data_IF_381941738998
#
_entry.id   IF_381941738998
#
_cell.length_a   1.000
_cell.length_b   1.000
_cell.length_c   1.000
_cell.angle_alpha   90.00
_cell.angle_beta   90.00
_cell.angle_gamma   90.00
#
_symmetry.space_group_name_H-M   'P 1'
#
loop_
_entity.id
_entity.type
_entity.pdbx_description
1 polymer ?
#
# COMPACT_ATOMS: atom_id res chain seq x y z
N UNK A 1 13.20 55.32 -38.24
CA UNK A 1 13.41 55.53 -36.90
C UNK A 1 13.59 54.81 -35.94
N UNK A 2 11.63 55.35 -35.77
CA UNK A 2 10.98 54.28 -34.72
C UNK A 2 11.15 52.83 -35.24
N UNK A 3 10.13 52.45 -35.48
CA UNK A 3 10.36 51.05 -36.17
C UNK A 3 11.54 50.18 -35.54
N UNK A 4 12.65 50.45 -36.10
CA UNK A 4 13.55 49.99 -35.45
C UNK A 4 14.28 50.13 -34.21
N UNK A 5 14.21 50.71 -33.36
CA UNK A 5 14.01 51.10 -31.88
C UNK A 5 13.13 50.20 -31.50
N UNK A 6 11.90 50.04 -31.36
CA UNK A 6 11.25 48.81 -31.34
C UNK A 6 11.44 47.55 -31.35
N UNK A 7 12.01 47.45 -32.73
CA UNK A 7 12.19 45.92 -32.68
C UNK A 7 13.49 45.83 -31.89
N UNK A 8 14.65 46.86 -32.00
CA UNK A 8 15.82 46.17 -31.09
C UNK A 8 15.47 45.84 -29.13
N UNK A 9 14.30 47.03 -29.02
CA UNK A 9 13.49 46.76 -27.57
C UNK A 9 13.23 45.11 -27.03
N UNK A 10 12.17 44.71 -28.06
CA UNK A 10 11.35 43.35 -28.25
C UNK A 10 12.61 42.29 -28.16
N UNK A 11 14.08 42.39 -29.06
CA UNK A 11 14.29 41.12 -29.05
C UNK A 11 15.99 41.37 -28.34
N UNK A 12 16.36 42.93 -27.30
CA UNK A 12 16.86 42.05 -26.17
C UNK A 12 16.18 42.21 -24.76
N UNK A 13 14.41 42.42 -25.17
CA UNK A 13 13.55 41.64 -23.87
C UNK A 13 13.36 40.19 -24.04
N UNK A 14 13.65 39.78 -25.24
CA UNK A 14 13.35 38.16 -25.56
C UNK A 14 15.11 37.75 -25.35
N UNK A 15 16.05 38.16 -25.37
CA UNK A 15 17.59 37.60 -25.14
C UNK A 15 17.58 37.88 -23.64
N UNK A 16 17.05 38.85 -23.00
CA UNK A 16 16.72 38.72 -21.36
C UNK A 16 16.11 37.64 -20.76
N UNK A 17 15.16 37.78 -21.48
CA UNK A 17 14.21 36.34 -21.38
C UNK A 17 14.71 35.20 -21.56
N UNK A 18 15.58 34.85 -22.74
CA UNK A 18 16.14 33.54 -22.59
C UNK A 18 17.54 33.47 -22.02
N UNK A 19 17.97 34.54 -21.25
CA UNK A 19 19.40 34.17 -20.30
C UNK A 19 18.80 34.21 -18.87
N UNK A 20 17.47 34.15 -18.52
CA UNK A 20 17.00 33.91 -17.36
C UNK A 20 16.47 32.55 -16.97
N UNK A 21 16.40 31.81 -18.34
CA UNK A 21 16.25 30.25 -18.44
C UNK A 21 17.51 29.68 -18.17
N UNK A 22 18.42 29.93 -17.25
CA UNK A 22 18.88 29.43 -16.51
C UNK A 22 18.97 27.40 -16.42
N UNK A 23 19.50 26.85 -17.16
CA UNK A 23 19.17 25.06 -16.69
C UNK A 23 19.18 25.25 -14.96
N UNK A 24 18.02 25.20 -15.26
CA UNK A 24 17.73 24.07 -13.75
C UNK A 24 19.13 22.90 -13.99
N UNK A 25 20.18 23.34 -13.16
CA UNK A 25 20.83 22.09 -12.54
C UNK A 25 20.12 21.34 -11.73
N UNK A 26 19.43 20.56 -12.30
CA UNK A 26 18.88 19.10 -11.56
C UNK A 26 20.01 18.85 -11.00
N UNK A 27 19.77 19.12 -9.73
CA UNK A 27 20.72 18.78 -8.89
C UNK A 27 20.30 17.34 -8.80
N UNK A 28 21.25 16.62 -8.84
CA UNK A 28 20.71 14.68 -8.75
C UNK A 28 20.41 14.97 -6.99
N UNK A 29 18.78 15.27 -7.32
CA UNK A 29 18.39 14.28 -5.67
C UNK A 29 18.93 13.17 -5.66
N UNK A 30 19.54 12.84 -3.77
CA UNK A 30 19.75 12.06 -3.11
C UNK A 30 18.64 10.98 -3.43
N UNK A 31 18.65 10.27 -4.19
CA UNK A 31 17.40 8.95 -3.98
C UNK A 31 16.95 8.78 -2.53
N UNK A 32 15.61 9.10 -2.51
CA UNK A 32 15.27 9.34 -1.36
C UNK A 32 14.84 7.90 -1.25
N UNK A 33 15.35 7.16 0.14
CA UNK A 33 15.15 5.20 0.38
C UNK A 33 14.90 5.26 1.80
N UNK A 34 13.72 4.64 2.21
CA UNK A 34 13.57 4.30 3.78
C UNK A 34 13.37 2.84 4.18
N UNK A 35 13.36 2.16 4.75
CA UNK A 35 13.36 0.98 5.07
C UNK A 35 12.05 0.82 6.62
N UNK A 36 10.99 0.18 6.26
CA UNK A 36 10.37 -0.14 7.25
C UNK A 36 9.80 -1.64 7.62
N UNK A 37 9.39 -1.95 8.70
CA UNK A 37 8.80 -3.48 8.90
C UNK A 37 7.68 -3.44 9.29
N UNK A 38 6.98 -4.86 9.21
CA UNK A 38 5.42 -4.86 9.47
C UNK A 38 5.42 -6.26 9.89
N UNK A 39 3.97 -6.64 10.22
CA UNK A 39 4.32 -7.83 10.83
C UNK A 39 2.58 -8.03 11.30
N UNK A 40 1.75 -8.85 11.33
CA UNK A 40 0.29 -8.83 11.85
C UNK A 40 0.38 -10.22 13.67
N UNK A 41 -0.85 -10.34 14.36
CA UNK A 41 -0.64 -11.85 14.72
C UNK A 41 0.30 -11.95 15.74
N UNK A 42 0.86 -10.75 16.54
CA UNK A 42 1.90 -11.07 17.63
C UNK A 42 0.77 -12.00 19.15
N UNK A 43 -0.03 -11.78 19.17
CA UNK A 43 -0.22 -12.23 20.73
C UNK A 43 0.59 -12.46 22.00
N UNK A 44 0.16 -11.96 22.78
CA UNK A 44 0.80 -12.12 24.45
C UNK A 44 0.07 -12.44 25.33
N UNK A 45 -0.69 -13.77 25.46
CA UNK A 45 -0.77 -14.01 26.40
C UNK A 45 0.40 -15.49 26.55
N UNK A 46 0.14 -16.42 27.86
CA UNK A 46 0.88 -17.33 28.66
C UNK A 46 1.19 -18.31 27.70
N UNK A 47 0.61 -18.68 27.02
CA UNK A 47 1.06 -19.39 25.26
C UNK A 47 1.74 -19.34 24.36
N UNK A 48 2.36 -18.06 24.26
CA UNK A 48 2.48 -16.74 22.87
C UNK A 48 3.48 -16.18 23.67
N UNK A 49 3.47 -15.73 24.65
CA UNK A 49 4.66 -14.67 25.59
C UNK A 49 6.21 -14.89 25.15
N UNK A 50 6.45 -16.31 24.70
CA UNK A 50 8.24 -16.51 24.86
C UNK A 50 8.05 -16.31 22.47
N UNK A 51 6.95 -16.57 22.27
CA UNK A 51 7.38 -16.49 20.67
C UNK A 51 7.08 -14.96 20.44
N UNK A 52 6.11 -14.31 21.02
CA UNK A 52 5.84 -12.91 21.02
C UNK A 52 7.68 -12.26 21.45
N UNK A 53 7.80 -12.47 22.45
CA UNK A 53 9.01 -11.57 22.71
C UNK A 53 10.44 -11.96 22.03
N UNK A 54 10.50 -13.23 21.67
CA UNK A 54 11.62 -13.81 20.55
C UNK A 54 11.69 -12.57 19.19
N UNK A 55 10.30 -12.38 18.43
CA UNK A 55 9.85 -11.96 17.25
C UNK A 55 9.93 -10.35 17.61
N UNK A 56 9.57 -9.72 18.24
CA UNK A 56 9.29 -8.20 18.94
C UNK A 56 11.25 -7.85 19.10
N UNK A 57 12.14 -9.01 19.63
CA UNK A 57 13.32 -8.70 19.96
C UNK A 57 14.35 -8.92 18.79
N UNK A 58 13.73 -9.40 17.43
CA UNK A 58 14.17 -9.56 16.15
C UNK A 58 14.24 -8.49 15.66
N UNK A 59 13.08 -7.59 15.51
CA UNK A 59 13.22 -6.09 14.81
C UNK A 59 14.60 -6.03 15.26
N UNK A 60 15.04 -5.07 13.36
CA UNK A 60 16.26 -4.46 14.14
C UNK A 60 16.48 -3.00 14.21
N UNK A 61 17.76 -2.48 13.89
CA UNK A 61 17.75 -1.23 14.48
C UNK A 61 18.40 -0.46 12.71
N UNK A 62 18.17 0.69 12.73
CA UNK A 62 17.62 1.39 12.03
C UNK A 62 16.57 1.43 10.57
N UNK A 63 15.11 0.36 10.92
CA UNK A 63 14.26 0.97 10.81
C UNK A 63 13.59 2.13 10.78
N UNK A 64 12.70 2.65 10.05
CA UNK A 64 12.07 3.75 9.68
C UNK A 64 11.31 3.91 11.01
N UNK A 65 9.88 2.82 10.50
CA UNK A 65 8.67 2.99 11.23
C UNK A 65 8.63 1.29 11.08
N UNK A 66 7.49 1.03 12.26
CA UNK A 66 7.08 -0.70 11.98
C UNK A 66 5.42 -0.33 12.06
N UNK A 67 5.31 -1.47 11.21
CA UNK A 67 3.65 -1.18 11.23
C UNK A 67 2.99 -2.51 11.72
N UNK A 68 2.20 -2.42 12.75
CA UNK A 68 1.42 -3.49 13.33
C UNK A 68 0.30 -3.89 12.79
N UNK A 69 0.44 -4.79 12.19
CA UNK A 69 -1.63 -5.26 10.99
C UNK A 69 -2.14 -5.90 11.64
N UNK A 70 -2.67 -5.43 12.79
CA UNK A 70 -3.91 -6.21 13.63
C UNK A 70 -3.52 -7.22 14.29
N UNK A 71 -4.53 -7.91 15.46
CA UNK A 71 -4.10 -8.55 15.77
C UNK A 71 -3.63 -8.83 16.98
N UNK A 72 -3.22 -7.89 18.01
CA UNK A 72 -1.75 -7.41 19.22
C UNK A 72 -1.82 -8.36 19.96
N UNK A 73 -2.77 -8.20 20.46
CA UNK A 73 -2.65 -9.32 22.28
C UNK A 73 -3.37 -10.66 22.27
N UNK A 74 -4.52 -10.55 21.31
CA UNK A 74 -5.61 -11.99 22.13
C UNK A 74 -5.75 -11.71 23.37
N UNK A 75 -5.15 -10.90 24.40
CA UNK A 75 -5.28 -11.03 25.84
C UNK A 75 -6.51 -10.70 26.87
N UNK A 76 -7.52 -10.81 25.85
CA UNK A 76 -8.84 -11.07 26.13
C UNK A 76 -9.61 -12.02 26.22
N UNK A 77 -11.15 -12.52 26.81
CA UNK A 77 -11.95 -13.50 26.70
C UNK A 77 -11.42 -14.42 25.78
N UNK A 78 -10.89 -14.35 24.62
CA UNK A 78 -10.51 -15.35 23.89
C UNK A 78 -9.76 -16.48 24.86
N UNK A 79 -8.82 -15.91 25.31
CA UNK A 79 -7.28 -16.22 26.45
C UNK A 79 -7.90 -16.45 27.74
N UNK A 80 -9.18 -16.27 28.46
CA UNK A 80 -9.99 -16.28 29.56
C UNK A 80 -9.31 -15.33 30.45
N UNK A 81 -8.93 -13.64 29.73
CA UNK A 81 -9.06 -12.56 30.64
C UNK A 81 -9.92 -11.56 30.56
N UNK A 82 -10.36 -10.65 31.21
CA UNK A 82 -11.22 -9.19 30.79
C UNK A 82 -11.31 -9.02 29.49
N UNK A 83 -12.11 -8.73 28.74
CA UNK A 83 -12.05 -8.11 27.75
C UNK A 83 -11.12 -7.03 27.21
N UNK A 84 -10.84 -6.39 28.20
CA UNK A 84 -10.06 -5.10 28.16
C UNK A 84 -9.67 -4.58 29.52
N UNK A 85 -8.32 -3.80 29.41
CA UNK A 85 -7.88 -3.44 30.79
C UNK A 85 -6.16 -4.04 30.47
N UNK A 86 -5.71 -4.94 29.83
CA UNK A 86 -4.61 -5.56 29.71
C UNK A 86 -3.44 -4.95 29.02
N UNK A 87 -4.34 -4.35 27.30
CA UNK A 87 -3.51 -3.49 26.94
C UNK A 87 -2.31 -2.97 27.02
N UNK A 88 -2.37 -2.27 28.28
CA UNK A 88 -1.78 -1.46 29.37
C UNK A 88 -0.18 -2.56 29.48
N UNK A 89 -0.33 -3.82 29.46
CA UNK A 89 1.03 -4.67 29.75
C UNK A 89 1.52 -4.53 28.45
N UNK A 90 1.08 -5.01 27.70
CA UNK A 90 1.52 -4.75 25.92
C UNK A 90 2.26 -3.77 25.69
N UNK A 91 1.78 -2.59 25.68
CA UNK A 91 2.61 -1.57 25.80
C UNK A 91 3.82 -0.96 26.78
N UNK A 92 3.80 -1.39 27.59
CA UNK A 92 4.77 -1.12 28.73
C UNK A 92 5.63 -2.45 28.09
N UNK A 93 5.21 -3.31 27.65
CA UNK A 93 6.70 -4.85 27.44
C UNK A 93 7.23 -4.20 26.52
N UNK A 94 6.22 -3.10 25.17
CA UNK A 94 6.80 -2.98 23.67
C UNK A 94 8.19 -1.50 24.49
N UNK A 95 7.56 -1.05 25.58
CA UNK A 95 8.27 0.68 25.48
C UNK A 95 9.56 0.10 26.02
N UNK A 96 9.38 -0.76 27.17
CA UNK A 96 10.38 -1.15 28.18
C UNK A 96 11.64 -2.15 27.63
N UNK A 97 11.46 -2.84 26.89
CA UNK A 97 11.77 -4.55 26.09
C UNK A 97 12.27 -4.29 24.86
N UNK A 98 11.57 -3.17 24.18
CA UNK A 98 11.60 -3.25 22.40
C UNK A 98 12.07 -1.78 21.88
N UNK A 99 11.13 -0.85 22.34
CA UNK A 99 11.72 0.76 21.52
C UNK A 99 12.87 1.19 21.72
N UNK A 100 13.91 0.36 22.39
CA UNK A 100 15.37 1.17 22.90
C UNK A 100 16.34 0.39 22.22
N UNK A 101 15.92 -0.62 21.55
CA UNK A 101 16.59 -0.98 20.52
C UNK A 101 16.60 -0.75 18.79
N UNK A 102 15.26 0.18 18.85
CA UNK A 102 14.66 0.79 17.73
C UNK A 102 15.12 1.99 17.74
N UNK A 103 14.96 2.35 18.81
CA UNK A 103 15.65 3.89 19.05
C UNK A 103 14.71 4.61 19.89
N UNK A 104 14.93 5.94 20.36
CA UNK A 104 14.47 6.92 20.89
C UNK A 104 12.64 7.73 20.45
N UNK A 105 11.84 7.12 20.56
CA UNK A 105 10.63 8.37 19.66
C UNK A 105 10.18 7.41 18.07
N UNK A 106 10.78 5.95 18.24
CA UNK A 106 10.57 5.36 17.12
C UNK A 106 8.86 5.00 16.63
N UNK A 107 8.71 5.19 15.47
CA UNK A 107 7.03 5.45 15.16
C UNK A 107 6.84 3.89 15.32
N UNK A 108 5.91 3.83 16.02
CA UNK A 108 4.86 2.17 16.11
C UNK A 108 3.67 2.54 15.36
N UNK A 109 3.63 2.12 14.21
CA UNK A 109 2.33 2.52 13.89
C UNK A 109 1.28 0.92 13.95
N UNK A 110 0.24 1.00 14.61
CA UNK A 110 -0.54 0.50 14.71
C UNK A 110 -2.68 0.01 13.66
N UNK A 111 -2.43 -0.91 13.04
CA UNK A 111 -3.41 -1.02 12.40
C UNK A 111 -4.37 -2.33 12.59
N UNK A 112 -5.99 -2.29 13.07
CA UNK A 112 -6.43 -3.01 13.48
C UNK A 112 -6.98 -4.07 13.50
N UNK A 113 -6.95 -5.21 13.93
CA UNK A 113 -7.82 -6.42 13.36
C UNK A 113 -9.02 -6.75 14.27
N UNK A 114 -9.48 -8.09 13.96
CA UNK A 114 -10.80 -8.32 14.68
C UNK A 114 -10.75 -8.76 15.92
N UNK A 115 -9.62 -8.53 16.62
CA UNK A 115 -9.14 -9.13 18.19
C UNK A 115 -9.20 -7.57 18.84
N UNK A 116 -8.94 -6.47 18.08
CA UNK A 116 -9.00 -4.85 18.25
C UNK A 116 -10.37 -4.29 17.55
N UNK A 117 -11.50 -5.13 17.65
CA UNK A 117 -12.29 -4.21 16.95
C UNK A 117 -13.45 -3.56 18.11
N UNK A 118 -13.40 -4.13 19.33
CA UNK A 118 -14.27 -3.47 19.79
C UNK A 118 -15.83 -3.99 20.12
N UNK A 119 -15.82 -4.58 19.21
CA UNK A 119 -17.69 -4.90 18.87
C UNK A 119 -18.43 -6.16 19.42
N UNK A 120 -17.46 -6.69 19.82
CA UNK A 120 -18.49 -7.73 20.54
C UNK A 120 -19.13 -7.52 21.90
N UNK A 121 -19.90 -7.85 22.51
CA UNK A 121 -20.55 -7.82 23.40
C UNK A 121 -19.96 -7.92 24.60
N UNK A 122 -18.44 -8.40 24.37
CA UNK A 122 -17.24 -8.74 25.67
C UNK A 122 -16.00 -8.18 24.99
N UNK A 123 -15.91 -7.25 23.96
CA UNK A 123 -14.85 -6.43 23.51
C UNK A 123 -13.73 -7.68 23.39
N UNK A 124 -13.97 -8.61 22.92
CA UNK A 124 -12.97 -10.15 22.76
C UNK A 124 -11.74 -9.84 23.19
N UNK A 125 -10.70 -8.95 22.63
CA UNK A 125 -9.64 -9.14 22.95
C UNK A 125 -9.36 -7.86 23.27
N UNK A 126 -10.04 -6.50 23.59
CA UNK A 126 -9.63 -5.18 23.56
C UNK A 126 -10.18 -4.61 22.36
N UNK A 127 -9.79 -2.95 22.07
CA UNK A 127 -10.29 -2.07 21.05
C UNK A 127 -9.08 -1.01 21.06
N UNK A 128 -8.85 -0.93 19.76
CA UNK A 128 -7.79 -0.52 18.95
C UNK A 128 -7.13 1.04 19.60
N UNK A 129 -8.51 1.83 20.19
CA UNK A 129 -7.86 3.16 20.93
C UNK A 129 -7.50 2.65 22.41
N UNK A 130 -7.42 1.83 22.90
CA UNK A 130 -6.22 1.33 24.17
C UNK A 130 -5.38 1.51 23.86
N UNK A 131 -5.22 0.65 23.05
CA UNK A 131 -3.70 0.44 21.88
C UNK A 131 -2.69 1.59 21.62
N UNK A 132 -4.03 2.60 20.97
CA UNK A 132 -3.33 3.85 20.45
C UNK A 132 -3.45 5.06 21.30
N UNK A 133 -3.90 5.02 22.62
CA UNK A 133 -4.22 5.82 23.74
C UNK A 133 -3.39 6.87 23.64
N UNK A 134 -2.82 7.68 24.91
CA UNK A 134 -1.49 8.42 25.24
C UNK A 134 -0.70 7.33 26.07
N UNK A 135 -1.13 6.25 26.83
CA UNK A 135 -0.75 6.20 27.85
C UNK A 135 -0.27 4.19 27.40
N UNK A 136 -0.47 4.26 26.27
CA UNK A 136 0.09 3.42 25.23
C UNK A 136 0.65 3.63 24.37
N UNK A 137 0.88 3.17 23.21
CA UNK A 137 1.17 3.64 21.79
C UNK A 137 0.91 4.63 20.60
N UNK A 138 0.47 5.77 21.37
CA UNK A 138 -0.19 6.89 20.61
C UNK A 138 0.53 6.95 19.03
N UNK A 139 -0.46 7.47 18.45
CA UNK A 139 -0.18 8.03 16.92
C UNK A 139 1.00 8.77 17.13
N UNK A 140 2.22 8.07 16.53
CA UNK A 140 3.76 8.81 16.46
C UNK A 140 3.34 10.01 15.95
N UNK A 141 4.31 11.08 16.67
CA UNK A 141 4.51 12.44 16.37
C UNK A 141 5.77 12.56 14.98
N UNK A 142 4.75 13.53 13.83
CA UNK A 142 6.16 13.63 12.92
C UNK A 142 5.48 13.08 11.98
N UNK A 143 4.73 11.68 12.18
CA UNK A 143 4.64 10.51 10.69
C UNK A 143 3.57 10.98 9.56
N UNK A 144 2.49 12.46 10.03
CA UNK A 144 2.17 13.00 8.95
C UNK A 144 0.51 12.85 8.91
N UNK A 145 0.13 11.64 9.18
CA UNK A 145 -0.83 10.75 9.24
C UNK A 145 -2.09 11.85 9.02
N UNK A 146 -2.84 11.39 7.95
CA UNK A 146 -3.93 12.20 7.63
C UNK A 146 -5.42 11.57 7.89
N UNK A 147 -6.71 11.49 8.95
CA UNK A 147 -7.79 11.01 8.81
C UNK A 147 -8.38 10.77 7.60
N UNK A 148 -9.09 9.76 7.45
CA UNK A 148 -10.28 9.50 6.75
C UNK A 148 -11.46 11.03 6.88
N UNK A 149 -12.12 10.93 5.40
CA UNK A 149 -13.34 11.75 5.54
C UNK A 149 -14.63 10.89 5.16
N UNK A 150 -14.48 9.97 4.95
CA UNK A 150 -15.59 8.73 5.03
C UNK A 150 -16.51 8.99 6.19
N UNK A 151 -16.04 9.03 7.63
CA UNK A 151 -16.35 9.25 8.73
C UNK A 151 -15.82 8.44 9.52
N UNK A 152 -15.31 8.69 10.95
CA UNK A 152 -14.52 7.96 12.08
C UNK A 152 -16.21 8.54 13.22
N UNK A 153 -16.84 8.09 13.38
CA UNK A 153 -18.12 8.62 14.21
C UNK A 153 -17.65 8.93 15.62
N UNK A 154 -16.79 8.65 16.15
CA UNK A 154 -16.14 8.43 17.32
C UNK A 154 -15.06 9.78 17.83
N UNK A 155 -15.45 11.17 17.81
CA UNK A 155 -14.36 12.23 17.90
C UNK A 155 -14.06 12.04 19.45
N UNK A 156 -14.75 11.70 20.30
CA UNK A 156 -14.44 11.88 21.80
C UNK A 156 -13.26 10.52 21.96
N UNK A 157 -12.73 9.85 20.86
CA UNK A 157 -11.77 8.62 21.25
C UNK A 157 -10.37 9.40 21.23
N UNK A 158 -9.37 9.18 22.08
CA UNK A 158 -8.00 9.52 21.90
C UNK A 158 -7.09 9.13 19.99
N UNK A 159 -8.31 8.43 19.44
CA UNK A 159 -7.14 8.07 17.94
C UNK A 159 -8.10 8.98 17.26
N UNK A 160 -9.22 9.48 16.80
CA UNK A 160 -9.89 9.75 15.70
C UNK A 160 -10.17 8.39 14.77
N UNK A 161 -9.36 8.45 13.68
CA UNK A 161 -8.92 7.93 12.60
C UNK A 161 -8.25 6.83 12.60
N UNK A 162 -6.90 7.42 13.89
CA UNK A 162 -6.03 6.31 13.38
C UNK A 162 -6.36 5.02 14.00
N UNK A 163 -5.53 3.97 13.48
CA UNK A 163 -5.86 2.10 13.57
C UNK A 163 -6.73 2.07 13.08
N UNK A 164 -7.59 2.97 12.26
CA UNK A 164 -9.17 2.41 11.32
C UNK A 164 -8.97 3.14 10.14
N UNK A 165 -8.74 3.75 9.86
CA UNK A 165 -8.65 4.44 8.41
C UNK A 165 -8.11 5.72 8.13
N UNK A 166 -7.53 5.95 7.23
CA UNK A 166 -6.39 7.22 6.92
C UNK A 166 -5.46 6.36 6.45
N UNK A 167 -4.76 7.65 5.70
CA UNK A 167 -2.76 7.17 5.28
C UNK A 167 -2.32 7.98 5.58
N UNK A 168 -0.76 8.17 5.44
CA UNK A 168 0.14 8.85 5.87
C UNK A 168 0.91 8.86 4.25
N UNK A 169 2.23 10.02 4.18
CA UNK A 169 2.73 10.44 3.20
C UNK A 169 4.03 10.37 3.39
N UNK A 170 5.28 9.48 2.97
CA UNK A 170 6.20 9.48 3.34
C UNK A 170 7.68 9.33 2.44
N UNK A 171 8.60 10.09 2.46
CA UNK A 171 9.04 10.79 3.59
C UNK A 171 8.07 12.34 4.05
N UNK A 172 7.71 12.82 4.62
CA UNK A 172 6.72 13.78 4.93
C UNK A 172 6.92 14.88 3.64
N UNK A 173 8.38 15.72 4.07
CA UNK A 173 8.29 16.43 2.83
C UNK A 173 8.53 16.51 1.35
N UNK A 174 9.16 14.96 1.13
CA UNK A 174 9.16 14.51 -0.53
C UNK A 174 8.49 13.70 -0.57
N UNK A 175 7.18 12.85 -0.24
CA UNK A 175 7.03 11.37 -0.33
C UNK A 175 7.03 10.79 -1.51
N UNK A 176 7.78 9.91 -1.32
CA UNK A 176 7.42 8.51 -2.23
C UNK A 176 6.42 7.37 -2.66
N UNK A 177 6.00 7.00 -1.48
CA UNK A 177 5.19 6.44 -0.84
C UNK A 177 4.01 7.39 0.15
N UNK A 178 2.47 6.36 0.01
CA UNK A 178 1.41 6.36 0.18
C UNK A 178 1.14 5.35 0.85
N UNK A 179 0.79 5.45 2.69
CA UNK A 179 0.79 4.05 3.06
C UNK A 179 -0.95 4.58 3.30
N UNK A 180 -1.68 3.21 3.20
CA UNK A 180 -3.26 3.55 3.36
C UNK A 180 -3.07 2.60 4.57
N UNK A 181 -3.84 2.78 5.68
CA UNK A 181 -4.54 2.29 6.61
C UNK A 181 -6.40 2.12 6.51
N UNK A 182 -6.91 0.78 6.70
CA UNK A 182 -8.15 0.40 6.48
C UNK A 182 -8.45 -0.30 7.52
N UNK A 183 -9.49 -0.52 7.81
CA UNK A 183 -10.43 -1.63 9.06
C UNK A 183 -11.04 -2.44 7.83
N UNK A 184 -10.78 -3.06 6.97
CA UNK A 184 -11.58 -4.03 5.84
C UNK A 184 -12.73 -5.08 6.69
N UNK A 185 -13.93 -4.80 6.61
CA UNK A 185 -14.71 -5.94 7.05
C UNK A 185 -14.74 -5.89 8.54
N UNK A 186 -14.20 -5.19 9.39
CA UNK A 186 -14.41 -4.81 10.74
C UNK A 186 -15.90 -4.10 11.36
N UNK A 187 -16.19 -4.40 12.49
CA UNK A 187 -16.76 -3.20 13.23
C UNK A 187 -15.88 -2.81 14.12
N UNK A 188 -15.26 -1.94 14.05
CA UNK A 188 -14.55 -1.06 15.22
C UNK A 188 -15.47 0.16 16.04
N UNK A 189 -15.07 -0.28 17.13
CA UNK A 189 -15.66 0.81 18.32
C UNK A 189 -15.66 0.26 19.85
N UNK A 190 -16.33 0.61 21.11
CA UNK A 190 -15.77 0.76 22.05
C UNK A 190 -16.92 -0.80 23.03
N UNK A 191 -18.09 -1.62 22.41
CA UNK A 191 -19.01 -2.27 22.68
C UNK A 191 -20.19 -1.44 22.55
N UNK A 192 -20.32 0.27 22.92
CA UNK A 192 -21.45 0.73 23.00
C UNK A 192 -21.61 1.60 21.88
N UNK A 193 -20.30 1.99 21.36
CA UNK A 193 -20.86 2.70 19.23
C UNK A 193 -19.98 1.89 18.75
N UNK A 194 -20.11 1.49 17.77
CA UNK A 194 -19.76 0.71 17.02
C UNK A 194 -19.94 1.46 15.11
N UNK A 195 -18.82 1.14 14.58
CA UNK A 195 -18.89 1.60 12.84
C UNK A 195 -18.20 0.67 12.13
N UNK A 196 -19.28 0.26 11.22
CA UNK A 196 -18.63 -0.89 9.67
C UNK A 196 -17.95 -0.07 9.64
N UNK A 197 -17.10 -0.91 9.00
CA UNK A 197 -15.68 -0.85 7.57
C UNK A 197 -16.08 -1.56 6.56
N UNK A 198 -16.97 -1.06 5.68
CA UNK A 198 -17.32 -1.49 4.44
C UNK A 198 -16.48 -0.90 3.29
N UNK A 199 -16.27 -1.35 2.23
CA UNK A 199 -15.95 -0.63 0.72
C UNK A 199 -16.63 -1.07 -0.13
N UNK A 200 -17.67 -0.59 -0.68
CA UNK A 200 -18.88 -1.24 -1.56
C UNK A 200 -19.03 0.28 -2.45
N UNK A 201 -19.05 0.70 -4.00
CA UNK A 201 -20.15 1.29 -4.28
C UNK A 201 -21.89 1.30 -4.44
N UNK A 202 -22.18 2.12 -3.91
CA UNK A 202 -23.75 2.35 -4.10
C UNK A 202 -24.38 1.83 -5.18
N UNK A 203 -24.03 1.71 -6.12
CA UNK A 203 -24.50 0.75 -7.58
C UNK A 203 -24.93 -0.72 -7.24
N UNK A 204 -23.57 -1.07 -6.50
CA UNK A 204 -23.33 -2.54 -6.08
C UNK A 204 -23.83 -3.45 -4.68
N UNK A 205 -23.53 -2.41 -3.73
CA UNK A 205 -23.99 -2.55 -2.32
C UNK A 205 -25.56 -2.16 -1.93
N UNK A 206 -25.60 -1.21 -2.96
CA UNK A 206 -26.77 -0.43 -2.53
C UNK A 206 -26.60 0.29 -0.78
N UNK A 207 -25.61 0.74 -0.47
CA UNK A 207 -25.75 1.37 0.90
C UNK A 207 -24.76 2.49 0.62
N UNK A 208 -25.22 3.73 1.01
CA UNK A 208 -24.69 5.12 1.53
C UNK A 208 -23.39 5.43 1.73
N UNK A 209 -23.02 4.30 3.33
CA UNK A 209 -21.68 4.67 4.25
C UNK A 209 -20.89 3.51 3.44
N UNK A 210 -21.46 2.23 2.63
CA UNK A 210 -19.74 1.58 2.11
C UNK A 210 -19.81 2.48 0.80
N UNK A 211 -20.12 3.41 0.15
CA UNK A 211 -20.33 3.85 -0.80
C UNK A 211 -19.23 5.70 -0.63
N UNK A 212 -18.99 5.45 0.65
CA UNK A 212 -18.35 7.20 1.29
C UNK A 212 -17.24 6.38 1.49
N UNK A 213 -17.04 4.91 1.82
CA UNK A 213 -15.60 4.59 2.33
C UNK A 213 -14.99 4.29 1.08
N UNK A 214 -15.82 3.76 0.49
CA UNK A 214 -15.23 3.45 -1.54
C UNK A 214 -14.62 4.85 -1.92
N UNK A 215 -15.50 5.66 -2.15
CA UNK A 215 -15.42 6.93 -2.56
C UNK A 215 -13.98 7.86 -1.98
N UNK A 216 -14.20 7.58 -1.02
CA UNK A 216 -12.63 8.23 -0.11
C UNK A 216 -11.46 7.47 -0.10
N UNK A 217 -11.47 6.14 -0.34
CA UNK A 217 -10.32 5.71 -0.42
C UNK A 217 -9.67 5.20 -2.17
N UNK A 218 -11.00 5.13 -2.52
CA UNK A 218 -10.12 5.36 -4.26
C UNK A 218 -9.80 6.99 -4.45
N UNK A 219 -10.50 8.33 -4.00
CA UNK A 219 -9.79 9.24 -4.52
C UNK A 219 -8.25 9.47 -3.33
N UNK A 220 -7.65 8.74 -2.50
CA UNK A 220 -6.96 8.26 -2.01
C UNK A 220 -5.82 7.63 -2.81
N UNK A 221 -6.30 6.80 -3.27
CA UNK A 221 -5.31 6.22 -4.49
C UNK A 221 -5.28 6.49 -5.37
N UNK A 222 -5.93 7.21 -6.01
CA UNK A 222 -5.48 7.83 -7.54
C UNK A 222 -4.92 9.37 -7.42
N UNK A 223 -4.85 10.00 -6.08
CA UNK A 223 -4.48 11.05 -5.62
C UNK A 223 -2.58 10.70 -5.44
N UNK A 224 -2.47 9.39 -4.54
CA UNK A 224 -1.29 9.10 -4.45
C UNK A 224 -1.26 8.47 -6.42
N UNK A 225 -1.22 7.64 -7.03
CA UNK A 225 -1.11 7.16 -8.30
C UNK A 225 -0.22 8.73 -9.37
N UNK A 226 -1.13 9.66 -9.14
CA UNK A 226 -1.03 10.94 -10.18
C UNK A 226 0.11 11.62 -9.35
N UNK A 227 0.63 11.81 -7.96
CA UNK A 227 1.93 12.31 -7.62
C UNK A 227 3.09 11.41 -7.78
N UNK A 228 2.98 10.45 -8.84
CA UNK A 228 4.01 8.95 -8.78
C UNK A 228 4.43 7.73 -7.16
N UNK A 229 3.66 8.51 -6.26
CA UNK A 229 4.02 7.61 -5.04
C UNK A 229 3.35 6.15 -5.11
N UNK A 230 4.45 4.92 -4.55
CA UNK A 230 4.24 4.35 -4.49
C UNK A 230 2.59 3.99 -3.75
N UNK A 231 1.73 2.93 -3.68
CA UNK A 231 0.63 2.69 -2.95
C UNK A 231 0.54 1.38 -2.72
N UNK A 232 0.78 1.73 -0.84
CA UNK A 232 0.70 0.57 0.11
C UNK A 232 -0.44 0.33 0.83
N UNK A 233 -1.22 -0.60 0.87
CA UNK A 233 -2.31 -0.73 1.61
C UNK A 233 -1.82 -1.91 2.90
N UNK A 234 -2.46 -1.67 4.12
CA UNK A 234 -2.61 -2.18 5.30
C UNK A 234 -3.70 -2.85 5.42
N UNK A 235 -5.10 -3.88 5.71
CA UNK A 235 -5.44 -4.04 5.69
C UNK A 235 -5.64 -5.55 6.35
N UNK A 236 -6.04 -5.77 7.54
CA UNK A 236 -5.58 -7.34 8.87
C UNK A 236 -6.61 -8.32 8.22
N UNK A 237 -7.74 -8.18 7.68
CA UNK A 237 -8.39 -9.53 6.88
C UNK A 237 -8.14 -9.62 5.17
N UNK A 238 -6.81 -10.54 5.06
CA UNK A 238 -7.02 -11.17 3.39
C UNK A 238 -8.04 -11.27 2.88
N UNK A 239 -8.61 -10.94 1.78
CA UNK A 239 -10.02 -11.49 1.02
C UNK A 239 -9.07 -12.82 0.11
N UNK A 240 -7.52 -12.85 -0.56
CA UNK A 240 -7.06 -13.41 -0.94
C UNK A 240 -6.27 -14.68 0.26
N UNK A 241 -6.22 -16.02 0.37
CA UNK A 241 -5.51 -16.33 0.95
C UNK A 241 -5.19 -17.68 1.01
N UNK A 242 -4.07 -18.49 1.11
CA UNK A 242 -3.93 -19.55 1.17
C UNK A 242 -4.08 -20.87 2.43
N UNK A 243 -4.55 -20.18 3.25
CA UNK A 243 -4.50 -20.66 4.72
C UNK A 243 -5.71 -21.84 5.27
N UNK A 244 -6.25 -22.55 5.71
CA UNK A 244 -6.74 -23.82 6.12
C UNK A 244 -8.18 -22.90 6.44
N UNK A 245 -8.09 -22.32 7.40
CA UNK A 245 -9.10 -21.14 8.26
C UNK A 245 -9.57 -20.05 7.88
N UNK A 246 -8.64 -19.24 6.77
CA UNK A 246 -9.26 -17.58 6.08
C UNK A 246 -9.56 -18.47 4.82
N UNK A 247 -10.21 -16.88 4.16
CA UNK A 247 -10.69 -16.69 2.71
C UNK A 247 -11.19 -15.12 3.23
N UNK A 248 -11.74 -15.12 2.07
CA UNK A 248 -12.60 -13.56 1.83
C UNK A 248 -13.70 -13.40 2.40
N UNK A 249 -13.20 -13.56 3.56
CA UNK A 249 -14.42 -13.29 4.73
C UNK A 249 -14.83 -11.70 4.82
N UNK A 250 -15.69 -11.45 5.11
CA UNK A 250 -16.98 -10.39 4.74
C UNK A 250 -17.91 -9.87 5.89
N UNK A 251 -18.08 -8.81 6.09
CA UNK A 251 -19.24 -8.68 7.54
C UNK A 251 -20.52 -8.59 7.00
N UNK A 252 -21.14 -9.75 6.42
CA UNK A 252 -21.97 -10.38 5.65
C UNK A 252 -21.97 -9.97 3.97
N UNK A 253 -23.43 -10.07 3.66
CA UNK A 253 -23.68 -10.22 2.02
C UNK A 253 -24.52 -8.72 1.77
N UNK A 254 -24.48 -8.12 0.89
CA UNK A 254 -25.18 -6.95 0.64
C UNK A 254 -25.18 -6.50 -0.58
N UNK A 255 -26.69 -6.21 -0.83
CA UNK A 255 -27.48 -6.63 -2.50
C UNK A 255 -26.95 -7.59 -2.94
N UNK A 256 -26.71 -8.87 -2.55
CA UNK A 256 -26.34 -10.11 -3.26
C UNK A 256 -24.49 -10.33 -3.31
N UNK A 257 -23.86 -9.19 -3.01
CA UNK A 257 -22.30 -8.41 -2.93
C UNK A 257 -21.59 -9.05 -1.93
N UNK A 258 -20.45 -9.49 -1.80
CA UNK A 258 -19.67 -9.30 -0.64
C UNK A 258 -18.90 -8.05 -0.73
N UNK A 259 -18.70 -7.06 0.30
CA UNK A 259 -17.96 -5.93 0.02
C UNK A 259 -16.25 -5.94 0.51
N UNK A 260 -15.93 -7.28 1.13
CA UNK A 260 -14.55 -6.96 1.08
C UNK A 260 -13.54 -7.86 -0.57
N UNK A 261 -14.78 -8.59 -1.30
CA UNK A 261 -14.95 -8.95 -2.86
C UNK A 261 -14.62 -7.20 -3.62
N UNK A 262 -15.68 -6.52 -3.41
CA UNK A 262 -15.62 -5.54 -4.05
C UNK A 262 -14.03 -4.38 -3.52
N UNK A 263 -14.02 -4.09 -1.99
CA UNK A 263 -12.56 -3.67 -2.52
C UNK A 263 -11.18 -4.04 -2.76
N UNK A 264 -11.16 -5.62 -2.79
CA UNK A 264 -10.14 -6.37 -3.37
C UNK A 264 -10.59 -5.59 -5.58
N UNK A 265 -11.67 -6.00 -5.57
CA UNK A 265 -11.47 -4.79 -7.64
C UNK A 265 -11.06 -3.85 -6.87
N UNK A 266 -11.39 -2.80 -5.99
CA UNK A 266 -10.82 -1.56 -5.79
C UNK A 266 -9.30 -1.39 -6.36
N UNK A 267 -8.65 -2.50 -5.73
CA UNK A 267 -7.45 -2.19 -5.26
C UNK A 267 -6.54 -2.50 -6.50
N UNK A 268 -7.55 -3.82 -7.37
CA UNK A 268 -7.03 -4.10 -8.54
C UNK A 268 -7.30 -2.81 -9.86
N UNK A 269 -8.00 -1.91 -9.27
CA UNK A 269 -8.98 -1.35 -10.63
C UNK A 269 -7.99 0.53 -10.75
N UNK A 270 -7.68 0.61 -9.04
CA UNK A 270 -6.85 1.85 -9.28
C UNK A 270 -5.21 1.68 -9.21
N UNK A 271 -4.54 0.56 -9.04
CA UNK A 271 -3.57 -0.07 -9.47
C UNK A 271 -2.74 0.17 -8.11
N UNK A 272 -3.21 -0.05 -7.12
CA UNK A 272 -2.55 -0.72 -5.65
C UNK A 272 -0.98 -1.39 -6.14
N UNK A 273 -0.05 -0.65 -5.33
CA UNK A 273 1.08 -1.74 -5.96
C UNK A 273 1.70 -2.29 -5.12
N UNK A 274 1.29 -2.51 -3.39
CA UNK A 274 1.34 -3.65 -2.30
C UNK A 274 0.40 -3.68 -1.71
N UNK A 275 -0.10 -4.79 -1.08
CA UNK A 275 -1.03 -4.98 0.04
C UNK A 275 -0.51 -6.02 1.31
N UNK A 276 -0.75 -5.57 1.95
CA UNK A 276 -0.32 -6.49 3.52
C UNK A 276 -1.24 -6.59 4.16
N UNK A 277 -1.27 -8.04 4.80
CA UNK A 277 -2.70 -8.47 5.67
C UNK A 277 -1.74 -9.21 6.84
N UNK A 278 -2.81 -9.44 7.96
CA UNK A 278 -2.45 -10.26 9.14
C UNK A 278 -3.50 -11.30 9.14
N UNK A 279 -4.13 -12.04 9.73
CA UNK A 279 -4.96 -12.52 10.06
C UNK A 279 -4.85 -14.19 9.97
N UNK A 280 -4.61 -14.33 8.80
CA UNK A 280 -4.03 -15.43 8.20
C UNK A 280 -2.89 -15.81 8.76
N UNK A 281 -2.64 -16.61 10.03
CA UNK A 281 -1.65 -17.45 10.70
C UNK A 281 -0.61 -17.98 9.50
N UNK A 282 -0.12 -17.51 8.52
CA UNK A 282 0.69 -18.06 7.22
C UNK A 282 1.56 -17.04 6.64
N UNK A 283 2.57 -17.18 6.63
CA UNK A 283 3.46 -16.07 5.40
C UNK A 283 3.09 -16.67 4.08
N UNK A 284 2.83 -15.40 3.21
CA UNK A 284 2.63 -15.87 1.66
C UNK A 284 2.30 -14.74 0.76
N UNK A 285 3.30 -14.96 -0.26
CA UNK A 285 3.32 -14.08 -0.93
C UNK A 285 2.53 -14.07 -2.14
N UNK A 286 1.79 -13.53 -2.82
CA UNK A 286 0.52 -13.67 -4.06
C UNK A 286 1.46 -13.50 -5.26
N UNK A 287 1.34 -14.35 -6.61
CA UNK A 287 2.05 -13.77 -8.03
C UNK A 287 1.46 -12.06 -8.09
N UNK A 288 1.78 -11.39 -9.00
CA UNK A 288 0.84 -10.00 -9.76
C UNK A 288 -0.04 -10.35 -10.07
N UNK A 289 -1.37 -9.82 -9.26
CA UNK A 289 -2.92 -9.96 -9.75
C UNK A 289 -3.95 -8.69 -10.37
N UNK A 290 -4.64 -9.19 -11.13
CA UNK A 290 -5.73 -8.07 -11.87
C UNK A 290 -6.85 -8.10 -11.60
N UNK A 291 -7.10 -9.55 -11.10
CA UNK A 291 -8.54 -9.75 -10.31
C UNK A 291 -8.66 -10.88 -9.03
N UNK A 292 -9.46 -11.62 -8.34
CA UNK A 292 -9.64 -13.15 -7.57
C UNK A 292 -10.29 -13.79 -8.51
N UNK A 293 -10.50 -13.65 -9.86
CA UNK A 293 -10.30 -15.21 -10.31
C UNK A 293 -12.33 -14.23 -11.10
N UNK A 294 -12.76 -15.12 -12.02
CA UNK A 294 -14.32 -15.21 -12.87
C UNK A 294 -15.23 -14.60 -11.64
N UNK A 295 -15.46 -15.03 -10.88
CA UNK A 295 -16.42 -15.24 -10.12
C UNK A 295 -16.06 -14.29 -8.27
N UNK A 296 -17.32 -13.58 -8.04
CA UNK A 296 -17.26 -12.80 -6.88
C UNK A 296 -17.21 -14.00 -5.66
N UNK A 297 -16.36 -14.45 -4.76
CA UNK A 297 -16.08 -14.64 -3.69
C UNK A 297 -16.79 -14.65 -2.43
N UNK A 298 -17.91 -15.45 -1.79
CA UNK A 298 -18.70 -15.34 -1.16
C UNK A 298 -17.93 -15.13 0.57
N UNK A 299 -19.06 -14.14 1.09
CA UNK A 299 -18.25 -13.68 2.81
C UNK A 299 -17.75 -14.60 3.87
N UNK A 300 -18.54 -15.68 3.37
CA UNK A 300 -18.96 -16.77 4.18
C UNK A 300 -17.94 -18.19 3.70
N UNK A 301 -17.63 -18.21 2.58
CA UNK A 301 -16.83 -19.52 2.45
C UNK A 301 -15.11 -19.16 2.58
N UNK A 302 -14.60 -20.40 2.65
CA UNK A 302 -13.43 -20.46 2.73
C UNK A 302 -12.56 -21.01 1.68
N UNK A 303 -13.29 -21.26 0.71
CA UNK A 303 -13.18 -21.62 -0.60
C UNK A 303 -13.37 -20.85 -2.07
N UNK A 304 -14.14 -19.96 -1.92
CA UNK A 304 -14.87 -19.13 -3.12
C UNK A 304 -13.73 -18.74 -4.06
N UNK A 305 -12.90 -18.52 -3.78
CA UNK A 305 -11.50 -17.84 -4.25
C UNK A 305 -11.61 -18.91 -5.44
N UNK A 306 -11.82 -18.56 -6.93
CA UNK A 306 -11.44 -19.68 -8.01
C UNK A 306 -10.06 -19.04 -8.71
N UNK A 307 -9.08 -19.84 -8.52
CA UNK A 307 -7.73 -19.56 -9.89
C UNK A 307 -8.54 -19.63 -11.10
N UNK A 308 -7.76 -18.21 -11.63
CA UNK A 308 -7.69 -18.16 -12.95
C UNK A 308 -6.44 -17.45 -13.86
N UNK A 309 -6.14 -18.10 -15.11
CA UNK A 309 -4.69 -17.26 -14.89
C UNK A 309 -4.86 -16.35 -15.26
N UNK A 310 -6.00 -15.99 -16.29
CA UNK A 310 -5.73 -14.35 -16.88
C UNK A 310 -5.54 -13.50 -16.10
N UNK A 311 -6.09 -13.63 -14.54
CA UNK A 311 -5.56 -12.93 -13.49
C UNK A 311 -4.28 -12.69 -12.70
N UNK A 312 -3.43 -13.37 -13.97
CA UNK A 312 -2.08 -13.49 -13.44
C UNK A 312 -1.29 -12.64 -14.43
N UNK A 313 -1.00 -11.18 -14.11
CA UNK A 313 -0.17 -10.51 -14.96
C UNK A 313 1.06 -10.86 -15.19
N UNK A 314 1.62 -11.33 -13.75
CA UNK A 314 3.24 -11.71 -13.80
C UNK A 314 3.25 -13.09 -12.33
N UNK A 315 3.82 -14.02 -12.59
CA UNK A 315 4.00 -15.28 -11.85
C UNK A 315 5.07 -15.06 -10.26
N UNK A 316 5.84 -13.88 -10.72
CA UNK A 316 6.77 -13.81 -9.56
C UNK A 316 8.27 -14.99 -8.73
N UNK A 317 8.27 -15.61 -10.39
CA UNK A 317 9.14 -16.85 -10.08
C UNK A 317 10.66 -16.55 -10.42
N UNK A 318 10.34 -15.59 -10.56
CA UNK A 318 12.10 -14.73 -10.81
C UNK A 318 12.13 -13.59 -9.70
N UNK A 319 11.46 -13.51 -8.43
CA UNK A 319 11.44 -12.66 -7.57
C UNK A 319 11.64 -10.71 -7.80
N UNK A 320 10.86 -10.85 -9.08
CA UNK A 320 10.82 -9.35 -9.71
C UNK A 320 9.21 -9.27 -10.37
N UNK A 321 8.54 -8.06 -10.13
CA UNK A 321 7.32 -7.83 -10.40
C UNK A 321 7.64 -6.14 -10.91
N UNK A 322 6.54 -6.01 -11.71
CA UNK A 322 6.74 -4.31 -12.63
C UNK A 322 5.27 -3.65 -12.06
N UNK A 323 5.63 -2.66 -11.52
CA UNK A 323 4.55 -1.73 -10.89
C UNK A 323 4.05 -1.18 -11.72
N UNK A 324 2.67 -1.04 -11.39
CA UNK A 324 1.35 -0.45 -12.50
C UNK A 324 0.52 -1.96 -13.61
N UNK A 325 1.19 -3.25 -13.21
CA UNK A 325 0.72 -4.34 -13.92
C UNK A 325 -0.07 -5.17 -12.83
N UNK A 326 -0.13 -4.86 -11.53
CA UNK A 326 -1.60 -5.58 -11.00
C UNK A 326 -0.95 -5.32 -9.51
N UNK A 327 -1.77 -6.01 -8.64
CA UNK A 327 -1.21 -6.06 -7.23
C UNK A 327 -0.88 -6.62 -6.49
N UNK A 328 0.73 -7.11 -5.79
CA UNK A 328 1.09 -7.67 -5.05
C UNK A 328 0.41 -7.81 -3.78
N UNK A 329 0.16 -8.80 -3.08
CA UNK A 329 -0.56 -9.20 -1.91
C UNK A 329 0.72 -9.90 -0.91
N UNK A 330 0.73 -9.10 0.40
CA UNK A 330 1.78 -10.12 1.08
C UNK A 330 0.35 -10.41 2.17
N UNK A 331 0.66 -11.69 2.81
CA UNK A 331 0.29 -12.27 4.40
C UNK A 331 1.37 -12.25 5.10
N UNK A 332 1.22 -11.99 6.19
CA UNK A 332 2.38 -11.73 7.09
C UNK A 332 1.84 -11.85 8.53
N UNK A 333 0.65 -12.66 9.16
CA UNK A 333 0.47 -12.98 10.12
C UNK A 333 0.78 -14.41 11.16
N UNK A 334 1.70 -14.20 10.94
CA UNK A 334 2.93 -15.14 11.41
C UNK A 334 4.19 -14.68 12.13
N UNK A 335 3.76 -13.26 12.71
CA UNK A 335 4.92 -12.69 13.82
C UNK A 335 5.01 -13.46 15.04
N UNK A 336 4.12 -14.49 16.19
CA UNK A 336 4.28 -15.32 16.46
C UNK A 336 3.49 -16.34 17.11
N UNK A 337 2.22 -16.13 16.07
CA UNK A 337 0.99 -17.53 16.33
C UNK A 337 1.57 -18.45 15.09
N UNK A 338 1.30 -19.75 15.89
CA UNK A 338 2.14 -20.78 15.05
C UNK A 338 0.61 -21.88 15.08
N UNK A 339 -0.40 -21.65 14.82
CA UNK A 339 -1.47 -22.40 14.28
C UNK A 339 -1.96 -22.75 13.20
N UNK A 340 -1.92 -21.57 11.87
CA UNK A 340 -2.47 -21.27 10.31
C UNK A 340 -1.56 -22.69 9.75
N UNK A 341 -1.86 -23.12 8.60
CA UNK A 341 -1.86 -23.54 7.85
C UNK A 341 -2.30 -23.86 6.31
N UNK A 342 -1.25 -24.26 5.42
CA UNK A 342 -1.58 -23.39 4.16
C UNK A 342 -2.56 -25.00 3.67
N UNK A 343 -3.77 -24.56 2.53
CA UNK A 343 -4.54 -25.59 2.48
C UNK A 343 -4.20 -25.52 0.62
N UNK A 344 -2.99 -26.65 0.36
CA UNK A 344 -2.79 -26.26 -0.87
C UNK A 344 -3.79 -27.18 -1.89
N UNK A 345 -4.89 -27.88 -2.01
CA UNK A 345 -6.35 -28.36 -2.63
C UNK A 345 -7.22 -27.14 -2.86
N UNK A 346 -6.67 -25.89 -2.16
CA UNK A 346 -7.74 -24.86 -2.65
C UNK A 346 -7.28 -24.03 -3.88
N UNK A 347 -8.38 -23.63 -4.63
CA UNK A 347 -8.13 -22.87 -6.05
C UNK A 347 -7.25 -21.70 -5.96
N UNK A 348 -7.67 -21.25 -5.12
CA UNK A 348 -6.73 -19.82 -4.24
C UNK A 348 -5.19 -20.00 -4.25
N UNK A 349 -4.96 -20.94 -3.78
CA UNK A 349 -3.15 -21.31 -3.57
C UNK A 349 -2.54 -21.68 -4.18
N UNK A 350 -2.99 -21.37 -6.04
CA UNK A 350 -2.36 -21.07 -7.32
C UNK A 350 -1.94 -19.36 -8.00
N UNK A 351 -2.84 -19.10 -6.72
CA UNK A 351 -2.33 -17.30 -7.32
C UNK A 351 -1.43 -16.79 -6.21
N UNK A 352 -1.11 -18.21 -5.31
CA UNK A 352 0.76 -17.60 -4.67
C UNK A 352 1.89 -17.73 -5.58
N UNK A 353 2.86 -17.46 -5.23
CA UNK A 353 4.19 -17.47 -5.88
C UNK A 353 5.15 -18.00 -4.68
N UNK A 354 4.83 -18.11 -3.61
CA UNK A 354 5.27 -18.65 -2.24
C UNK A 354 4.48 -18.39 -0.98
N UNK A 355 4.90 -19.60 -0.16
CA UNK A 355 4.27 -19.16 1.04
C UNK A 355 4.84 -20.42 2.29
N UNK A 356 4.43 -19.89 3.38
CA UNK A 356 4.50 -21.00 4.51
C UNK A 356 4.02 -20.85 5.88
N UNK A 357 3.65 -21.78 5.78
CA UNK A 357 2.64 -22.56 7.60
C UNK A 357 3.52 -21.85 8.66
N UNK A 358 2.58 -21.22 9.21
CA UNK A 358 3.17 -21.18 11.34
C UNK A 358 3.22 -22.62 12.05
N UNK A 359 2.07 -23.08 11.18
CA UNK A 359 1.94 -24.87 12.02
C UNK A 359 3.10 -25.52 12.16
N UNK A 360 3.68 -26.22 13.03
CA UNK A 360 4.89 -27.15 12.94
C UNK A 360 4.36 -28.89 13.48
N UNK A 361 3.06 -28.76 13.50
CA UNK A 361 2.45 -29.83 13.43
C UNK A 361 1.18 -29.86 12.19
N UNK A 362 1.29 -30.05 11.83
CA UNK A 362 0.02 -30.49 9.65
C UNK A 362 -1.25 -31.15 10.42
N UNK A 363 -2.30 -30.28 10.61
CA UNK A 363 -3.62 -31.05 10.87
C UNK A 363 -4.22 -32.04 9.10
N UNK A 364 -3.97 -32.02 8.08
CA UNK A 364 -3.66 -32.23 7.22
C UNK A 364 -2.52 -33.31 6.86
N UNK A 365 -3.06 -34.55 6.04
CA UNK A 365 -1.94 -35.69 5.27
C UNK A 365 -1.10 -34.75 4.77
N UNK A 366 0.48 -35.30 5.15
CA UNK A 366 1.70 -34.80 4.14
C UNK A 366 1.48 -34.77 3.25
N UNK A 367 0.88 -35.83 2.11
CA UNK A 367 0.35 -36.04 1.54
C UNK A 367 -0.21 -34.88 0.45
N UNK A 368 -0.81 -33.90 0.68
CA UNK A 368 -1.47 -33.04 0.18
C UNK A 368 -0.51 -31.99 0.30
N UNK A 369 0.70 -31.92 0.44
CA UNK A 369 1.63 -30.54 0.12
C UNK A 369 2.46 -31.44 -0.60
N UNK A 370 3.05 -30.11 -1.41
CA UNK A 370 4.52 -29.87 -2.62
C UNK A 370 4.49 -29.08 -3.50
N UNK A 371 3.43 -28.62 -4.06
CA UNK A 371 3.41 -27.62 -5.07
C UNK A 371 2.42 -26.04 -4.85
N UNK A 372 3.60 -25.01 -4.61
CA UNK A 372 2.93 -23.61 -4.95
C UNK A 372 3.82 -23.67 -6.58
N UNK A 373 3.62 -22.67 -7.83
CA UNK A 373 3.93 -23.08 -9.14
C UNK A 373 4.86 -23.84 -9.28
N UNK A 374 4.54 -25.12 -9.21
CA UNK A 374 5.99 -26.29 -9.75
C UNK A 374 7.29 -26.07 -9.35
N UNK A 375 7.18 -25.16 -8.03
CA UNK A 375 8.44 -25.62 -6.86
C UNK A 375 7.79 -26.20 -5.58
N UNK A 376 8.39 -26.93 -4.43
CA UNK A 376 8.39 -27.64 -3.78
C UNK A 376 7.87 -26.29 -2.65
N UNK A 377 7.18 -26.63 -2.03
CA UNK A 377 6.86 -25.21 -1.24
C UNK A 377 7.29 -26.16 0.68
N UNK A 378 8.20 -25.20 0.83
CA UNK A 378 8.74 -25.45 2.11
C UNK A 378 7.76 -25.78 3.34
N UNK A 379 8.08 -26.79 4.44
CA UNK A 379 7.25 -27.87 4.95
C UNK A 379 7.92 -27.12 6.75
N UNK A 380 9.00 -26.48 6.30
CA UNK A 380 9.21 -26.06 7.89
C UNK A 380 8.12 -24.37 7.61
N UNK A 381 8.01 -24.66 9.52
CA UNK A 381 6.86 -23.53 9.86
C UNK A 381 8.29 -22.78 10.60
N UNK A 382 7.54 -21.46 11.11
CA UNK A 382 8.01 -20.52 11.24
C UNK A 382 7.29 -18.97 11.48
N UNK A 383 7.57 -18.27 12.59
CA UNK A 383 7.33 -16.79 12.89
C UNK A 383 8.10 -15.71 12.24
N UNK A 384 7.69 -14.83 12.02
CA UNK A 384 8.97 -13.86 11.27
C UNK A 384 7.89 -12.26 11.15
N UNK A 385 8.75 -11.47 10.36
CA UNK A 385 8.41 -9.97 10.15
C UNK A 385 8.81 -9.94 8.52
N UNK A 386 7.70 -8.87 7.94
CA UNK A 386 8.61 -8.13 6.13
C UNK A 386 8.95 -7.48 6.66
N UNK A 387 10.70 -6.99 5.82
CA UNK A 387 10.80 -5.64 5.79
C UNK A 387 10.93 -5.05 4.14
N UNK A 388 10.59 -3.63 4.44
CA UNK A 388 10.37 -2.81 3.07
C UNK A 388 11.15 -2.13 2.87
N UNK A 389 12.06 -1.89 1.70
CA UNK A 389 12.72 -0.82 1.62
C UNK A 389 12.45 -0.24 0.13
N UNK A 390 12.11 0.94 0.52
CA UNK A 390 11.35 1.31 -0.61
C UNK A 390 12.39 2.76 -1.11
N UNK A 391 12.31 2.66 -2.53
CA UNK A 391 12.81 3.80 -3.32
C UNK A 391 12.23 4.54 -3.89
N UNK A 392 12.74 5.21 -5.42
CA UNK A 392 11.85 6.06 -5.97
C UNK A 392 11.46 5.41 -7.36
N UNK A 393 12.45 4.03 -7.53
CA UNK A 393 12.68 3.39 -8.49
C UNK A 393 12.09 1.71 -7.96
N UNK A 394 12.27 1.67 -6.95
CA UNK A 394 11.96 0.22 -6.37
C UNK A 394 11.65 -0.14 -5.13
N UNK A 395 10.36 -0.96 -4.58
CA UNK A 395 9.81 -1.45 -3.52
C UNK A 395 10.41 -2.82 -3.38
N UNK A 396 11.67 -3.23 -2.64
CA UNK A 396 12.06 -4.33 -2.59
C UNK A 396 11.83 -4.50 -0.91
N UNK A 397 11.11 -6.19 -0.48
CA UNK A 397 10.79 -7.00 0.56
C UNK A 397 11.80 -8.22 1.13
N UNK A 398 12.25 -8.18 1.92
CA UNK A 398 12.30 -9.59 2.58
C UNK A 398 11.83 -9.91 3.65
N UNK A 399 11.56 -11.48 3.77
CA UNK A 399 10.82 -11.72 5.28
C UNK A 399 11.90 -12.05 5.80
N UNK A 400 11.80 -11.72 7.08
CA UNK A 400 12.97 -12.05 8.30
C UNK A 400 12.39 -13.17 8.90
N UNK A 401 13.21 -13.89 9.22
CA UNK A 401 12.18 -15.20 10.13
C UNK A 401 12.71 -15.18 11.60
N UNK A 402 11.91 -14.46 12.49
CA UNK A 402 12.28 -14.89 13.91
C UNK A 402 12.72 -16.24 14.72
N UNK A 403 11.67 -16.63 14.61
CA UNK A 403 11.95 -17.99 14.73
C UNK A 403 11.46 -19.55 13.95
N UNK A 404 12.58 -20.18 13.98
CA UNK A 404 12.47 -21.42 13.19
C UNK A 404 11.68 -22.87 13.49
N UNK A 405 10.76 -23.55 13.07
CA UNK A 405 10.31 -24.82 13.87
C UNK A 405 10.08 -25.58 12.72
N UNK A 406 11.01 -26.24 12.70
CA UNK A 406 11.14 -27.86 11.60
C UNK A 406 10.56 -28.93 11.99
N UNK A 407 9.79 -29.03 10.96
CA UNK A 407 8.36 -30.04 11.25
C UNK A 407 9.32 -31.34 10.60
N UNK A 408 10.21 -31.68 9.62
CA UNK A 408 10.85 -32.75 9.11
C UNK A 408 12.05 -32.85 9.42
N UNK A 409 12.45 -33.02 10.43
CA UNK A 409 13.71 -33.40 11.09
C UNK A 409 15.36 -33.03 9.58
N UNK A 410 15.69 -31.67 9.91
CA UNK A 410 17.23 -31.64 9.24
C UNK A 410 17.07 -30.98 8.20
N UNK A 411 16.02 -31.08 7.32
CA UNK A 411 16.15 -30.54 5.70
C UNK A 411 16.50 -29.01 5.71
N UNK A 412 17.75 -28.66 5.35
CA UNK A 412 18.03 -27.36 4.13
C UNK A 412 17.20 -27.40 3.05
N UNK A 413 16.91 -25.94 2.69
CA UNK A 413 17.14 -24.32 3.72
C UNK A 413 16.10 -24.21 4.07
N UNK A 414 16.25 -23.69 5.25
CA UNK A 414 15.27 -22.90 6.02
C UNK A 414 14.18 -21.45 5.08
N UNK A 415 13.16 -21.82 5.25
CA UNK A 415 12.48 -20.72 4.25
C UNK A 415 12.89 -19.50 4.06
N UNK A 416 13.02 -18.65 2.86
CA UNK A 416 12.93 -17.44 2.82
C UNK A 416 12.20 -16.75 2.03
N UNK A 417 12.03 -15.71 1.89
CA UNK A 417 10.99 -14.81 0.41
C UNK A 417 11.71 -13.37 0.54
N UNK A 418 11.66 -13.05 -0.84
CA UNK A 418 12.49 -11.86 -0.95
C UNK A 418 11.73 -11.57 -2.37
N UNK A 419 11.98 -10.10 -2.96
CA UNK A 419 10.98 -9.86 -4.32
C UNK A 419 11.52 -8.55 -4.00
N UNK A 420 11.03 -7.88 -5.76
CA UNK A 420 11.18 -6.64 -5.77
C UNK A 420 9.87 -6.17 -6.77
N UNK A 421 9.73 -4.51 -6.68
CA UNK A 421 8.54 -4.23 -7.58
C UNK A 421 9.51 -3.28 -8.29
N UNK A 422 9.87 -2.75 -9.26
CA UNK A 422 9.73 -1.72 -10.15
C UNK A 422 9.47 -1.48 -10.83
N UNK A 423 9.64 0.13 -10.38
CA UNK A 423 9.47 0.92 -11.44
C UNK A 423 10.03 1.51 -12.71
N UNK A 424 9.82 0.41 -13.64
CA UNK A 424 10.53 0.29 -14.79
C UNK A 424 10.14 1.59 -16.10
N UNK A 425 9.62 2.16 -15.16
CA UNK A 425 9.03 4.11 -15.97
C UNK A 425 9.07 4.97 -14.58
N UNK A 426 10.79 5.41 -14.35
CA UNK A 426 10.31 6.45 -12.95
C UNK A 426 10.89 7.42 -13.50
N UNK A 427 10.10 7.85 -14.63
CA UNK A 427 10.07 9.16 -15.28
C UNK A 427 8.73 9.95 -15.56
N UNK A 428 7.96 9.35 -15.57
CA UNK A 428 6.33 10.46 -15.50
C UNK A 428 5.98 10.53 -14.06
N UNK A 429 6.83 11.37 -13.46
CA UNK A 429 6.21 12.75 -12.82
C UNK A 429 5.10 13.21 -13.15
N UNK A 430 3.75 12.56 -13.08
CA UNK A 430 2.79 14.28 -13.54
C UNK A 430 2.88 15.52 -12.70
N UNK A 431 4.18 16.17 -13.09
CA UNK A 431 4.08 17.38 -13.26
C UNK A 431 2.89 17.82 -13.89
N UNK A 432 2.10 18.92 -12.66
CA UNK A 432 1.23 19.71 -13.33
C UNK A 432 0.96 20.87 -14.70
N UNK A 433 2.22 20.32 -14.94
CA UNK A 433 2.78 21.12 -16.26
C UNK A 433 2.61 20.32 -17.55
N UNK A 434 2.58 19.26 -17.50
CA UNK A 434 2.42 18.23 -18.61
C UNK A 434 1.05 18.24 -19.47
N UNK A 435 -0.15 18.93 -18.88
CA UNK A 435 -1.05 19.23 -19.33
C UNK A 435 -0.95 20.56 -19.98
N UNK A 436 -0.10 21.62 -19.86
CA UNK A 436 0.11 23.15 -20.17
C UNK A 436 0.93 23.02 -20.98
N UNK A 437 1.74 22.21 -20.98
CA UNK A 437 2.70 22.15 -22.23
C UNK A 437 2.44 21.64 -23.63
N UNK A 438 1.42 20.50 -23.56
CA UNK A 438 0.73 19.52 -24.89
C UNK A 438 0.04 20.79 -25.53
N UNK A 439 -0.59 21.85 -24.69
CA UNK A 439 -1.99 23.09 -25.39
C UNK A 439 -0.53 24.10 -26.01
N UNK A 440 0.32 24.21 -25.42
CA UNK A 440 1.10 25.24 -26.07
C UNK A 440 2.11 24.77 -26.80
N UNK A 441 2.43 23.62 -27.24
CA UNK A 441 3.61 23.20 -28.20
C UNK A 441 2.86 23.12 -29.37
N UNK A 442 1.88 22.19 -29.61
CA UNK A 442 1.27 22.56 -31.01
C UNK A 442 0.68 23.50 -31.59
N UNK A 443 0.26 25.13 -30.63
CA UNK A 443 -0.21 25.46 -31.44
C UNK A 443 0.39 27.16 -31.55
N UNK A 444 1.94 27.17 -30.88
CA UNK A 444 2.90 27.98 -31.57
C UNK A 444 3.42 27.47 -33.08
N UNK A 445 3.37 26.38 -33.66
CA UNK A 445 4.17 25.83 -34.76
C UNK A 445 3.27 26.42 -35.54
N UNK A 446 2.07 26.10 -35.70
CA UNK A 446 0.90 26.76 -36.26
C UNK A 446 1.28 28.39 -36.70
N UNK A 447 1.14 28.85 -35.29
CA UNK A 447 1.07 30.43 -35.41
C UNK A 447 2.45 31.09 -36.01
N UNK A 448 3.12 30.49 -35.35
CA UNK A 448 5.22 31.04 -36.15
C UNK A 448 4.73 30.60 -37.57
N UNK A 449 4.62 29.65 -38.08
CA UNK A 449 4.51 29.14 -39.54
C UNK A 449 3.68 30.43 -40.29
N UNK A 450 2.10 30.87 -39.63
CA UNK A 450 1.44 31.42 -40.44
C UNK A 450 1.86 32.82 -40.48
N UNK A 451 2.41 33.49 -39.03
CA UNK A 451 3.37 34.80 -39.36
C UNK A 451 4.36 34.54 -40.17
N UNK A 452 4.91 33.85 -40.27
CA UNK A 452 6.09 33.74 -41.48
C UNK A 452 5.61 33.75 -43.10
N UNK A 453 4.52 32.66 -43.31
CA UNK A 453 3.89 33.52 -44.54
C UNK A 453 3.04 34.32 -44.82
N UNK A 454 2.76 34.94 -43.40
CA UNK A 454 2.10 36.57 -44.01
C UNK A 454 2.87 37.29 -44.22
N UNK A 455 4.14 37.28 -43.73
CA UNK A 455 5.52 38.56 -44.02
C UNK A 455 6.06 38.01 -45.12
N UNK A 456 6.22 36.97 -46.05
CA UNK A 456 6.81 36.99 -47.01
C UNK A 456 5.90 37.62 -48.23
N UNK A 457 4.55 37.67 -48.68
CA UNK A 457 4.18 38.33 -49.35
C UNK A 457 4.32 40.05 -49.20
N UNK A 458 4.24 40.84 -48.07
CA UNK A 458 4.68 42.46 -47.35
C UNK A 458 5.83 42.82 -48.21
N UNK A 459 7.28 41.95 -48.13
CA UNK A 459 8.17 41.93 -48.20
C UNK A 459 8.35 41.54 -49.67
N UNK A 460 8.05 40.89 -50.49
CA UNK A 460 7.81 41.13 -51.61
C UNK A 460 7.05 42.28 -52.70
N UNK A 461 5.84 42.87 -52.08
CA UNK A 461 5.62 44.05 -52.57
C UNK A 461 5.96 45.28 -52.63
N UNK A 462 7.01 45.08 -51.10
CA UNK A 462 7.87 46.33 -50.91
C UNK A 462 8.90 46.62 -52.13
N UNK A 463 9.56 45.35 -52.33
CA UNK A 463 10.77 45.28 -52.96
C UNK A 463 10.11 46.11 -54.68
N UNK A 464 8.84 45.15 -54.74
CA UNK A 464 8.55 45.44 -56.36
C UNK A 464 7.82 47.02 -56.48
N UNK A 465 7.74 47.85 -55.40
CA UNK A 465 7.24 49.18 -55.12
C UNK A 465 8.29 50.00 -54.91
N UNK A 466 9.65 49.21 -54.81
CA UNK A 466 10.91 50.16 -54.40
C UNK A 466 11.78 50.25 -55.99
N UNK A 467 11.65 49.03 -56.49
CA UNK A 467 12.51 48.48 -57.89
C UNK A 467 11.66 49.57 -59.13
N UNK A 468 10.64 50.46 -58.70
CA UNK A 468 9.27 51.21 -59.96
C UNK A 468 10.29 52.78 -59.90
N UNK A 469 10.96 53.03 -58.50
CA UNK A 469 11.38 54.30 -58.49
C UNK A 469 12.97 54.45 -58.83
N UNK A 470 13.39 53.84 -59.29
CA UNK A 470 14.62 53.83 -59.81
C UNK A 470 14.79 54.13 -61.38
N UNK A 471 13.86 54.52 -61.94
CA UNK A 471 13.89 55.04 -63.72
C UNK A 471 13.88 56.45 -63.55
N UNK A 472 14.56 56.86 -63.63
CA UNK A 472 15.02 58.21 -64.14
C UNK A 472 15.94 58.16 -65.31
N UNK A 473 16.29 59.42 -66.52
CA UNK A 473 16.33 58.80 -67.71
C UNK A 473 17.95 59.41 -67.83
N UNK A 474 18.83 58.90 -68.75
CA UNK A 474 19.65 59.34 -69.17
C UNK A 474 19.39 60.52 -70.68
N UNK A 475 20.74 61.47 -70.14
CA UNK A 475 20.93 62.50 -71.27
C UNK A 475 20.69 62.11 -72.77
#
# INVERSE_FOLDING_TARGET
MILVRTLLIIFSLIVVSLSTLSPLVSEARAESSFTFAFAGDTGQYSGSFANSATSLQALPPGLTFFVYVGDITYNGTSNGFLPTGNEVLWCNFVKTNIQPNLGPNFPWIQVVGNHEDGNSTFAKDGYIDAFTSPNCLPKPAGIGFIPSTAGCPDASLYSGCYGREGYWDFPVDQPIARFIMIAGAEKVGNGTTTTGYNYCPLATCNNLNFDKHWNWLRGVIDTAKASGEWVIVFDHKPCLSPDLATSCEGNGTFNGHNPTAQLWNLFFSEGVDLVINGHAHVHARSKQLTCLGPTEPSSSSLNSVEYSPSCVADSGSDNVYSRGKGVVNVIDGVFSQEDGQINFTRPAASYFATAMSARPSPTVSPRVCCWVNGSPTDMNSGIGFGEVTVSATELSYTWQMSLETRFLGGQTPTFSDTFVIRNDQPGQSSTLFGGIGGFFTENWIISVATAAALSIPVIILRIRIAGRKHRQPLP
#
